data_IF_698650610528
#
_entry.id   IF_698650610528
#
_cell.length_a   1.000
_cell.length_b   1.000
_cell.length_c   1.000
_cell.angle_alpha   90.00
_cell.angle_beta   90.00
_cell.angle_gamma   90.00
#
_symmetry.space_group_name_H-M   'P 1'
#
loop_
_entity.id
_entity.type
_entity.pdbx_description
1 polymer ?
#
# COMPACT_ATOMS: atom_id res chain seq x y z
N UNK A 1 18.11 16.63 -23.32
CA UNK A 1 17.28 16.01 -22.18
C UNK A 1 16.00 17.11 -21.70
N UNK A 2 14.87 16.60 -22.27
CA UNK A 2 13.93 16.97 -20.91
C UNK A 2 14.11 17.31 -19.54
N UNK A 3 14.02 18.58 -19.12
CA UNK A 3 14.69 19.37 -18.01
C UNK A 3 12.92 18.67 -17.03
N UNK A 4 13.25 17.54 -16.02
CA UNK A 4 11.90 17.40 -15.68
C UNK A 4 12.19 17.62 -14.16
N UNK A 5 10.93 18.06 -13.69
CA UNK A 5 10.67 18.43 -11.75
C UNK A 5 10.00 17.44 -11.09
N UNK A 6 10.30 16.85 -10.51
CA UNK A 6 10.15 16.08 -9.60
C UNK A 6 9.35 16.80 -8.09
N UNK A 7 7.91 16.38 -7.49
CA UNK A 7 7.47 16.51 -6.88
C UNK A 7 7.63 15.39 -5.63
N UNK A 8 8.53 15.73 -4.73
CA UNK A 8 8.31 14.30 -3.56
C UNK A 8 7.74 14.92 -2.12
N UNK A 9 6.57 13.80 -2.04
CA UNK A 9 5.96 14.06 -1.09
C UNK A 9 6.06 13.34 0.10
N UNK A 10 6.30 13.86 1.79
CA UNK A 10 6.98 12.79 2.19
C UNK A 10 5.89 13.68 3.55
N UNK A 11 4.84 12.67 3.98
CA UNK A 11 3.81 12.99 5.30
C UNK A 11 4.48 12.33 6.20
N UNK A 12 4.71 13.61 7.25
CA UNK A 12 5.39 13.25 8.39
C UNK A 12 4.27 13.30 9.84
N UNK A 13 4.65 12.72 10.68
CA UNK A 13 4.23 11.95 11.99
C UNK A 13 4.67 11.47 12.67
N UNK A 14 5.16 12.22 14.37
CA UNK A 14 6.34 11.42 15.23
C UNK A 14 6.97 10.90 14.55
N UNK A 15 7.91 11.28 13.22
CA UNK A 15 9.24 10.34 13.00
C UNK A 15 10.37 10.92 12.71
N UNK A 16 10.90 12.05 14.15
CA UNK A 16 12.11 12.74 14.13
C UNK A 16 12.72 12.47 14.07
N UNK A 17 13.03 11.19 14.45
CA UNK A 17 14.73 9.74 14.86
C UNK A 17 14.55 10.16 12.69
N UNK A 18 13.98 9.17 12.26
CA UNK A 18 14.64 9.22 11.19
C UNK A 18 14.27 10.20 10.02
N UNK A 19 13.38 11.58 10.15
CA UNK A 19 13.47 11.91 8.66
C UNK A 19 14.50 13.09 8.42
N UNK A 20 15.95 13.70 9.25
CA UNK A 20 17.15 13.70 8.59
C UNK A 20 17.36 12.27 7.46
N UNK A 21 17.55 11.43 7.85
CA UNK A 21 17.68 10.20 6.84
C UNK A 21 17.42 9.90 5.83
N UNK A 22 15.87 10.21 5.77
CA UNK A 22 15.07 10.22 4.85
C UNK A 22 15.59 11.61 3.29
N UNK A 23 15.02 12.57 3.72
CA UNK A 23 14.98 14.15 4.07
C UNK A 23 17.05 13.84 2.54
N UNK A 24 17.89 13.05 3.20
CA UNK A 24 19.05 13.19 3.33
C UNK A 24 19.24 12.27 1.85
N UNK A 25 18.32 11.24 1.88
CA UNK A 25 18.80 9.94 0.60
C UNK A 25 17.91 10.49 -0.54
N UNK A 26 17.33 12.21 -0.19
CA UNK A 26 16.68 12.72 -1.69
C UNK A 26 17.81 13.88 -1.76
N UNK A 27 18.21 14.52 -0.98
CA UNK A 27 18.99 15.90 -1.17
C UNK A 27 20.49 15.68 -1.97
N UNK A 28 21.27 14.49 -1.56
CA UNK A 28 21.99 13.66 -2.36
C UNK A 28 22.19 13.36 -3.00
N UNK A 29 21.30 12.91 -3.65
CA UNK A 29 20.72 12.32 -5.14
C UNK A 29 21.84 13.05 -6.24
N UNK A 30 22.59 12.20 -7.19
CA UNK A 30 23.47 13.09 -8.08
C UNK A 30 22.63 12.91 -9.50
N UNK A 31 21.15 13.39 -9.40
CA UNK A 31 20.44 13.77 -11.02
C UNK A 31 20.64 14.86 -11.13
N UNK A 32 20.70 14.67 -12.91
CA UNK A 32 20.36 16.61 -13.81
C UNK A 32 19.24 16.40 -13.57
N UNK A 33 18.45 16.49 -12.75
CA UNK A 33 16.50 17.05 -12.96
C UNK A 33 16.57 17.62 -11.32
N UNK A 34 15.02 18.73 -11.83
CA UNK A 34 15.31 19.64 -10.63
C UNK A 34 13.98 18.80 -9.69
N UNK A 35 14.35 18.78 -8.34
CA UNK A 35 13.18 18.54 -7.49
C UNK A 35 12.76 18.96 -6.46
N UNK A 36 11.68 19.23 -5.96
CA UNK A 36 11.05 19.96 -4.74
C UNK A 36 11.05 18.53 -3.32
N UNK A 37 11.15 18.63 -2.48
CA UNK A 37 10.48 17.73 -1.39
C UNK A 37 9.59 18.93 -0.31
N UNK A 38 8.23 17.71 -0.67
CA UNK A 38 7.37 18.21 0.43
C UNK A 38 7.21 17.86 1.91
N UNK A 39 7.70 18.54 3.07
CA UNK A 39 7.29 17.83 4.04
C UNK A 39 6.14 17.99 4.42
N UNK A 40 5.31 17.28 4.68
CA UNK A 40 3.81 18.07 5.40
C UNK A 40 3.38 17.43 6.82
N UNK A 41 3.85 17.94 7.80
CA UNK A 41 3.55 17.47 8.91
C UNK A 41 2.20 17.58 9.40
N UNK A 42 1.73 16.03 9.69
CA UNK A 42 0.06 15.83 10.34
C UNK A 42 0.11 16.16 11.88
N UNK A 43 0.77 16.92 12.53
CA UNK A 43 0.43 17.11 14.00
C UNK A 43 1.22 16.50 14.87
N UNK A 44 2.54 16.62 14.35
CA UNK A 44 3.21 15.85 15.20
C UNK A 44 3.60 16.39 16.83
N UNK A 45 3.67 15.64 17.49
CA UNK A 45 4.32 16.12 18.92
C UNK A 45 5.41 15.58 19.55
N UNK A 46 6.20 15.08 18.51
CA UNK A 46 7.80 14.31 19.20
C UNK A 46 8.80 15.60 18.92
N UNK A 47 8.68 16.79 17.74
CA UNK A 47 9.20 17.63 17.20
C UNK A 47 9.81 17.81 15.91
N UNK A 48 9.34 16.86 15.38
CA UNK A 48 9.56 16.68 13.76
C UNK A 48 8.85 17.81 13.27
N UNK A 49 7.79 18.56 13.18
CA UNK A 49 7.28 19.76 12.72
C UNK A 49 8.67 20.55 12.98
N UNK A 50 9.04 20.86 13.74
CA UNK A 50 10.42 21.96 14.20
C UNK A 50 11.19 21.48 13.11
N UNK A 51 11.45 20.02 13.28
CA UNK A 51 12.63 19.35 12.75
C UNK A 51 11.99 19.84 11.07
N UNK A 52 10.99 19.53 10.22
CA UNK A 52 10.86 20.10 8.81
C UNK A 52 11.14 21.44 8.29
N UNK A 53 10.70 22.47 9.30
CA UNK A 53 11.12 23.85 9.37
C UNK A 53 12.10 24.18 9.74
N UNK A 54 13.14 23.71 10.00
CA UNK A 54 14.63 23.69 9.98
C UNK A 54 15.54 23.05 8.99
N UNK A 55 14.96 21.85 8.45
CA UNK A 55 15.20 21.36 6.95
C UNK A 55 14.81 22.03 5.94
N UNK A 56 13.69 22.75 5.99
CA UNK A 56 12.57 23.71 4.93
C UNK A 56 13.95 25.34 5.02
N UNK A 57 14.62 25.53 6.07
CA UNK A 57 15.16 26.75 6.22
C UNK A 57 16.71 26.65 5.86
N UNK A 58 17.20 25.57 5.77
CA UNK A 58 18.66 25.06 5.35
C UNK A 58 18.56 24.82 3.55
N UNK A 59 17.35 24.35 3.20
CA UNK A 59 17.29 23.86 1.49
C UNK A 59 16.63 24.27 1.37
N UNK A 60 16.78 25.00 -0.25
CA UNK A 60 15.58 25.73 -1.20
C UNK A 60 14.48 25.26 -1.83
N UNK A 61 15.00 23.88 -1.92
CA UNK A 61 14.45 22.36 -2.45
C UNK A 61 13.50 21.84 -1.49
N UNK A 62 13.45 22.07 -0.33
CA UNK A 62 12.99 21.85 1.39
C UNK A 62 11.39 22.87 1.31
N UNK A 63 10.25 22.17 1.51
CA UNK A 63 8.98 22.84 1.36
C UNK A 63 8.49 22.27 2.69
N UNK A 64 8.55 22.91 4.31
CA UNK A 64 7.46 22.31 5.39
C UNK A 64 6.38 22.81 5.21
N UNK A 65 5.28 22.16 5.02
CA UNK A 65 3.44 22.28 5.66
C UNK A 65 3.45 21.95 6.92
N UNK A 66 2.21 22.59 7.52
CA UNK A 66 1.60 22.38 8.86
C UNK A 66 0.02 22.12 8.96
N UNK A 67 -1.02 20.69 9.05
CA UNK A 67 -2.01 20.63 9.23
C UNK A 67 -2.21 19.75 10.67
N UNK A 68 -3.65 20.21 10.91
CA UNK A 68 -4.01 19.29 11.66
C UNK A 68 -3.99 17.40 11.64
N UNK A 69 -4.37 16.68 12.59
CA UNK A 69 -3.79 15.31 12.30
C UNK A 69 -4.70 14.94 11.54
N UNK A 70 -4.81 14.12 10.19
CA UNK A 70 -5.97 13.87 9.63
C UNK A 70 -5.27 12.18 9.17
N UNK A 71 -4.39 11.76 9.27
CA UNK A 71 -3.59 10.64 8.43
C UNK A 71 -2.96 10.60 7.56
N UNK A 72 -1.64 9.74 7.46
CA UNK A 72 -1.18 9.74 6.00
C UNK A 72 -1.66 10.10 4.66
N UNK A 73 -3.05 9.24 4.12
CA UNK A 73 -3.81 9.76 3.09
C UNK A 73 -4.15 11.51 3.27
N UNK A 74 -4.53 11.97 4.32
CA UNK A 74 -4.87 13.53 4.38
C UNK A 74 -3.70 14.42 4.24
N UNK A 75 -2.49 13.77 4.80
CA UNK A 75 -1.09 14.70 4.64
C UNK A 75 -0.46 14.42 2.59
N UNK A 76 -0.72 13.25 2.21
CA UNK A 76 -0.49 13.26 1.16
C UNK A 76 -1.41 13.61 0.46
N UNK A 77 -2.46 13.61 0.58
CA UNK A 77 -3.45 14.35 -0.32
C UNK A 77 -3.16 16.13 -0.89
N UNK A 78 -2.97 17.18 1.20
CA UNK A 78 -2.35 18.11 1.28
C UNK A 78 -1.12 18.21 0.14
N UNK A 79 0.13 17.60 -0.16
CA UNK A 79 1.11 17.56 0.07
C UNK A 79 0.53 17.51 -2.35
N UNK A 80 0.04 16.78 -2.89
CA UNK A 80 -0.33 16.62 -3.71
C UNK A 80 -1.19 17.80 -4.15
N UNK A 81 -2.07 18.49 -3.75
CA UNK A 81 -2.34 20.08 -3.45
C UNK A 81 -1.38 21.25 -3.71
N UNK A 82 -0.20 21.07 -2.95
CA UNK A 82 1.19 21.87 -3.08
C UNK A 82 2.17 21.45 -4.16
N UNK A 83 1.96 19.97 -4.68
CA UNK A 83 2.92 19.96 -5.70
C UNK A 83 3.02 20.88 -7.00
N UNK A 84 4.20 20.95 -7.33
CA UNK A 84 4.74 21.83 -8.71
C UNK A 84 5.17 20.95 -9.90
N UNK A 85 5.64 19.86 -9.70
CA UNK A 85 6.61 18.90 -10.81
C UNK A 85 5.49 18.15 -11.18
N UNK A 86 6.33 17.81 -12.55
CA UNK A 86 5.57 17.54 -13.89
C UNK A 86 5.32 15.15 -13.09
N UNK A 87 6.03 14.92 -12.28
CA UNK A 87 6.07 13.71 -11.52
C UNK A 87 5.95 13.46 -10.15
N UNK A 88 4.96 13.00 -9.51
CA UNK A 88 5.24 13.11 -8.16
C UNK A 88 6.06 11.36 -7.96
N UNK A 89 6.42 11.28 -6.46
CA UNK A 89 6.33 10.16 -5.49
C UNK A 89 5.92 10.66 -4.04
N UNK A 90 5.95 9.31 -3.57
CA UNK A 90 5.39 9.61 -2.34
C UNK A 90 6.43 8.52 -1.43
N UNK A 91 6.82 9.55 -0.36
CA UNK A 91 8.09 8.90 0.39
C UNK A 91 7.67 8.70 1.55
N UNK A 92 7.63 7.65 2.50
CA UNK A 92 7.17 7.97 4.19
C UNK A 92 8.46 8.57 4.69
N UNK A 93 8.54 9.17 5.90
CA UNK A 93 9.42 9.88 6.80
C UNK A 93 10.20 8.91 7.60
N UNK A 94 10.07 7.80 7.69
CA UNK A 94 11.33 6.83 8.00
C UNK A 94 11.84 5.77 7.41
N UNK A 95 11.54 6.18 5.84
CA UNK A 95 12.16 5.28 5.11
C UNK A 95 13.08 5.97 4.31
N UNK A 96 13.84 5.59 3.01
CA UNK A 96 14.85 6.17 2.66
C UNK A 96 15.02 5.32 0.76
N UNK A 97 15.29 6.61 0.18
CA UNK A 97 15.42 6.36 -1.27
C UNK A 97 17.45 5.99 -1.63
N UNK A 98 17.57 5.01 -2.77
CA UNK A 98 18.85 4.58 -2.94
C UNK A 98 19.18 5.69 -3.82
N UNK A 99 20.86 5.74 -3.73
CA UNK A 99 21.53 6.60 -4.74
C UNK A 99 21.19 6.31 -5.96
N UNK A 100 21.31 7.11 -7.09
CA UNK A 100 21.35 6.96 -8.59
C UNK A 100 19.76 6.67 -8.91
N UNK A 101 18.49 6.82 -8.19
CA UNK A 101 17.26 6.64 -8.54
C UNK A 101 16.41 7.40 -9.22
N UNK A 102 16.72 8.61 -9.04
CA UNK A 102 16.25 10.04 -9.53
C UNK A 102 16.60 9.93 -11.07
N UNK A 103 17.85 10.04 -11.11
CA UNK A 103 18.78 9.34 -12.34
C UNK A 103 17.99 8.60 -13.51
N UNK A 104 18.35 7.37 -12.41
CA UNK A 104 17.28 6.10 -13.49
C UNK A 104 15.74 6.45 -13.79
N UNK A 105 15.08 7.06 -13.02
CA UNK A 105 13.86 7.07 -13.28
C UNK A 105 13.77 8.75 -14.22
N UNK A 106 14.47 9.55 -14.54
CA UNK A 106 14.57 10.84 -15.43
C UNK A 106 14.86 10.04 -16.84
N UNK A 107 16.07 9.55 -16.65
CA UNK A 107 16.54 8.58 -18.04
C UNK A 107 15.30 8.22 -18.31
N UNK A 108 14.12 7.07 -17.69
CA UNK A 108 13.40 6.00 -17.81
C UNK A 108 11.62 6.71 -18.72
N UNK A 109 12.13 7.93 -17.61
CA UNK A 109 10.95 8.61 -18.73
C UNK A 109 11.37 9.27 -19.99
N UNK A 110 12.61 10.13 -20.11
CA UNK A 110 13.03 10.52 -21.31
C UNK A 110 12.86 9.44 -22.60
N UNK A 111 13.37 8.15 -22.50
CA UNK A 111 13.04 7.37 -22.92
C UNK A 111 11.89 6.54 -23.57
N UNK A 112 10.95 6.61 -22.47
CA UNK A 112 9.88 5.49 -22.71
C UNK A 112 8.79 6.39 -22.82
N UNK A 113 8.59 7.77 -22.34
CA UNK A 113 7.54 8.34 -22.01
C UNK A 113 5.91 8.11 -21.42
N UNK A 114 6.49 7.13 -20.48
CA UNK A 114 5.71 6.01 -19.87
C UNK A 114 4.92 7.14 -18.94
N UNK A 115 3.76 6.53 -18.11
CA UNK A 115 2.78 6.85 -17.12
C UNK A 115 3.31 7.34 -15.90
N UNK A 116 3.43 6.08 -15.55
CA UNK A 116 3.85 5.20 -14.84
C UNK A 116 5.38 4.40 -14.29
N UNK A 117 6.22 4.65 -13.22
CA UNK A 117 7.47 4.18 -13.22
C UNK A 117 6.70 3.07 -11.66
N UNK A 118 7.50 1.58 -11.88
CA UNK A 118 7.17 0.86 -10.60
C UNK A 118 8.54 -0.17 -10.39
N UNK A 119 8.78 0.48 -9.13
CA UNK A 119 10.23 -0.13 -9.15
C UNK A 119 10.79 -0.94 -7.49
N UNK A 120 11.25 -1.75 -7.71
CA UNK A 120 11.36 -2.75 -6.62
C UNK A 120 11.68 -2.14 -4.94
N UNK A 121 11.60 -2.61 -3.64
CA UNK A 121 11.62 -2.49 -2.67
C UNK A 121 12.90 -3.44 -1.70
N UNK A 122 13.28 -2.84 -0.63
CA UNK A 122 14.12 -3.81 0.49
C UNK A 122 13.58 -3.19 1.30
N UNK A 123 13.16 -4.37 2.06
CA UNK A 123 12.67 -4.43 3.44
C UNK A 123 13.80 -4.36 4.17
N UNK A 124 13.63 -3.36 5.02
CA UNK A 124 14.97 -3.53 5.88
C UNK A 124 14.62 -3.61 7.34
N UNK A 125 15.09 -4.65 8.01
CA UNK A 125 14.75 -4.78 9.13
C UNK A 125 15.85 -4.36 10.69
N UNK A 126 15.77 -3.11 10.96
CA UNK A 126 16.68 -2.77 12.13
C UNK A 126 16.86 -3.29 13.39
N UNK A 127 17.57 -3.83 14.02
CA UNK A 127 17.71 -4.16 15.62
C UNK A 127 18.54 -3.43 16.09
N UNK A 128 18.28 -2.44 17.24
CA UNK A 128 19.10 -1.45 17.92
C UNK A 128 19.90 -0.82 17.20
N UNK A 129 19.08 -0.29 16.12
CA UNK A 129 19.94 1.09 14.82
C UNK A 129 20.33 0.43 13.71
N UNK A 130 20.64 -1.15 13.90
CA UNK A 130 21.36 -2.10 12.62
C UNK A 130 20.51 -3.08 12.01
N UNK A 131 20.63 -2.51 10.52
CA UNK A 131 20.41 -3.77 9.58
C UNK A 131 20.74 -5.17 10.58
N UNK A 132 19.52 -6.06 10.57
CA UNK A 132 19.57 -7.21 10.48
C UNK A 132 19.67 -8.43 9.20
N UNK A 133 18.18 -7.98 8.92
CA UNK A 133 18.13 -9.02 7.72
C UNK A 133 17.06 -7.82 6.59
N UNK A 134 17.72 -8.56 5.15
CA UNK A 134 16.76 -7.53 3.96
C UNK A 134 16.17 -8.64 3.27
N UNK A 135 14.72 -8.28 2.92
CA UNK A 135 14.29 -8.64 2.09
C UNK A 135 13.65 -8.12 0.72
N UNK A 136 14.31 -8.36 -0.12
CA UNK A 136 13.97 -7.93 -2.09
C UNK A 136 12.25 -8.11 -2.27
N UNK A 137 12.00 -7.12 -2.53
CA UNK A 137 10.81 -7.17 -3.63
C UNK A 137 11.36 -6.72 -5.15
N UNK A 138 11.30 -7.77 -5.52
CA UNK A 138 11.73 -7.65 -6.91
C UNK A 138 10.26 -7.30 -7.98
N UNK A 139 10.44 -6.37 -8.78
CA UNK A 139 9.24 -6.78 -10.07
C UNK A 139 9.18 -7.67 -10.65
N UNK A 140 10.38 -8.61 -10.88
CA UNK A 140 10.91 -9.73 -11.76
C UNK A 140 10.51 -9.36 -13.59
N UNK A 141 10.26 -7.93 -13.55
CA UNK A 141 9.78 -7.21 -14.97
C UNK A 141 10.95 -6.13 -15.23
N UNK A 142 11.51 -6.15 -16.10
CA UNK A 142 11.98 -4.88 -16.38
C UNK A 142 11.74 -4.08 -17.90
N UNK A 143 11.18 -3.09 -18.14
CA UNK A 143 10.64 -2.73 -19.22
C UNK A 143 9.22 -1.88 -19.31
N UNK A 144 9.04 -1.75 -20.51
CA UNK A 144 7.76 -1.28 -20.81
C UNK A 144 6.12 -2.15 -20.14
N UNK A 145 4.92 -2.16 -19.97
CA UNK A 145 3.98 -2.72 -20.15
C UNK A 145 2.55 -1.74 -20.35
N UNK A 146 2.06 -2.44 -21.61
CA UNK A 146 0.88 -0.92 -21.11
C UNK A 146 -0.52 -2.45 -20.62
N UNK A 147 -1.32 -1.20 -20.33
CA UNK A 147 -1.63 -1.56 -18.92
C UNK A 147 -3.13 -2.89 -19.37
N UNK A 148 -3.13 -3.38 -20.54
CA UNK A 148 -4.10 -4.48 -20.92
C UNK A 148 -2.95 -5.69 -20.26
N UNK A 149 -1.82 -5.45 -20.48
CA UNK A 149 -0.47 -6.59 -19.95
C UNK A 149 -0.81 -7.05 -18.66
N UNK A 150 -0.90 -5.60 -18.02
CA UNK A 150 -0.96 -5.76 -16.13
C UNK A 150 -1.88 -6.04 -15.82
N UNK A 151 -3.43 -5.73 -16.42
CA UNK A 151 -4.61 -6.79 -16.08
C UNK A 151 -5.27 -7.94 -16.38
N UNK A 152 -4.08 -8.60 -17.51
CA UNK A 152 -4.72 -9.84 -18.26
C UNK A 152 -3.84 -11.00 -17.24
N UNK A 153 -2.94 -10.12 -16.25
CA UNK A 153 -1.72 -10.62 -14.97
C UNK A 153 -2.31 -10.00 -13.72
N UNK A 154 -2.79 -9.57 -13.49
CA UNK A 154 -3.10 -8.48 -12.61
C UNK A 154 -3.27 -9.16 -10.87
N UNK A 155 -3.06 -10.43 -10.93
CA UNK A 155 -3.46 -11.56 -9.86
C UNK A 155 -1.59 -11.61 -9.19
N UNK A 156 -0.90 -12.18 -10.28
CA UNK A 156 0.83 -11.92 -9.72
C UNK A 156 1.01 -10.41 -9.11
N UNK A 157 1.01 -9.42 -9.96
CA UNK A 157 1.33 -8.57 -9.54
C UNK A 157 0.75 -8.00 -8.32
N UNK A 158 -0.12 -8.44 -8.10
CA UNK A 158 -1.02 -8.38 -6.48
C UNK A 158 -0.40 -9.15 -5.63
N UNK A 159 -0.07 -10.30 -5.63
CA UNK A 159 1.04 -11.81 -5.13
C UNK A 159 1.86 -11.03 -4.68
N UNK A 160 2.46 -10.25 -5.56
CA UNK A 160 3.86 -9.96 -5.59
C UNK A 160 4.04 -8.85 -4.96
N UNK A 161 3.16 -8.11 -4.43
CA UNK A 161 2.66 -6.82 -3.60
C UNK A 161 3.19 -5.56 -4.60
N UNK A 162 3.60 -5.70 -5.55
CA UNK A 162 4.54 -4.42 -6.54
C UNK A 162 3.45 -3.58 -6.80
N UNK A 163 2.19 -3.69 -7.08
CA UNK A 163 0.95 -2.68 -7.19
C UNK A 163 0.28 -1.84 -6.11
N UNK A 164 0.80 -2.73 -4.33
CA UNK A 164 0.17 -2.42 -3.44
C UNK A 164 0.93 -1.69 -2.84
N UNK A 165 1.82 -0.89 -2.97
CA UNK A 165 2.65 0.30 -2.40
C UNK A 165 1.92 1.92 -3.59
N UNK A 166 2.07 2.83 -2.93
CA UNK A 166 2.28 4.10 -3.39
C UNK A 166 3.77 4.73 -3.23
N UNK A 167 4.48 4.24 -2.86
CA UNK A 167 5.87 4.88 -2.16
C UNK A 167 6.96 3.82 -3.53
N UNK A 168 6.24 3.15 -3.53
CA UNK A 168 7.31 2.59 -5.02
C UNK A 168 7.15 2.48 -6.61
N UNK A 169 6.79 4.24 -6.57
CA UNK A 169 6.16 5.16 -7.83
C UNK A 169 6.57 5.71 -7.86
N UNK A 170 6.45 6.25 -9.35
CA UNK A 170 6.76 7.41 -9.92
C UNK A 170 5.96 7.76 -11.10
N UNK A 171 4.97 8.94 -10.24
CA UNK A 171 3.14 9.20 -10.97
C UNK A 171 3.31 10.42 -11.84
N UNK A 172 3.18 10.27 -13.24
CA UNK A 172 2.81 11.57 -13.65
C UNK A 172 1.77 12.66 -13.29
N UNK A 173 2.28 13.41 -12.92
CA UNK A 173 0.96 14.84 -12.05
C UNK A 173 -0.29 15.20 -12.85
N UNK A 174 0.16 15.50 -14.07
CA UNK A 174 -1.32 15.55 -14.91
C UNK A 174 -2.17 14.32 -14.54
N UNK A 175 -1.69 13.20 -14.52
CA UNK A 175 -3.28 11.72 -14.70
C UNK A 175 -3.57 12.25 -13.15
N UNK A 176 -3.32 12.32 -12.42
CA UNK A 176 -3.79 12.74 -11.22
C UNK A 176 -4.45 14.08 -11.06
N UNK A 177 -3.92 14.99 -11.42
CA UNK A 177 -4.81 16.25 -11.35
C UNK A 177 -5.65 16.70 -12.13
N UNK A 178 -5.71 16.15 -12.99
CA UNK A 178 -6.75 16.20 -14.46
C UNK A 178 -7.81 15.16 -13.70
N UNK A 179 -7.94 13.86 -13.74
CA UNK A 179 -9.03 13.01 -12.75
C UNK A 179 -8.82 13.45 -11.50
N UNK A 180 -8.60 14.27 -10.59
CA UNK A 180 -8.88 14.63 -9.07
C UNK A 180 -8.60 13.27 -8.62
N UNK A 181 -7.48 12.48 -8.47
CA UNK A 181 -7.26 11.07 -8.00
C UNK A 181 -6.80 11.51 -6.60
N UNK A 182 -7.08 10.72 -5.68
CA UNK A 182 -6.85 11.22 -4.29
C UNK A 182 -6.90 9.78 -3.10
N UNK A 183 -5.58 9.93 -2.02
CA UNK A 183 -6.16 8.75 -1.08
C UNK A 183 -7.80 9.16 -0.51
N UNK A 184 -8.14 7.85 -0.14
CA UNK A 184 -9.22 8.05 0.42
C UNK A 184 -9.26 8.24 2.00
N UNK A 185 -9.37 9.39 2.89
CA UNK A 185 -9.28 10.04 4.38
C UNK A 185 -9.81 8.97 5.02
N UNK A 186 -9.26 8.64 5.94
CA UNK A 186 -10.01 7.72 6.71
C UNK A 186 -9.68 6.24 6.61
N UNK A 187 -9.54 6.20 5.22
CA UNK A 187 -8.77 4.51 5.00
C UNK A 187 -7.87 4.25 5.63
N UNK A 188 -7.84 2.78 6.59
CA UNK A 188 -6.60 2.87 7.21
C UNK A 188 -5.54 1.27 6.86
N UNK A 189 -6.19 1.04 5.80
CA UNK A 189 -5.61 -0.57 4.86
C UNK A 189 -6.44 -0.27 3.55
N UNK A 190 -5.13 -0.46 3.03
CA UNK A 190 -5.51 -0.75 1.24
C UNK A 190 -5.93 0.60 0.58
N UNK A 191 -5.69 1.98 1.31
CA UNK A 191 -5.87 3.47 0.91
C UNK A 191 -4.19 3.33 0.10
N UNK A 192 -3.09 3.08 0.12
CA UNK A 192 -2.42 2.88 -1.42
C UNK A 192 -3.03 2.70 -2.50
N UNK A 193 -3.11 0.97 -2.24
CA UNK A 193 -3.08 0.08 -3.16
C UNK A 193 -4.92 0.41 -3.86
N UNK A 194 -5.38 1.20 -3.51
CA UNK A 194 -7.11 2.00 -3.89
C UNK A 194 -6.39 3.05 -4.62
N UNK A 195 -5.70 4.13 -4.42
CA UNK A 195 -5.04 5.14 -4.89
C UNK A 195 -4.14 4.49 -6.55
N UNK A 196 -3.74 3.78 -6.31
CA UNK A 196 -2.76 3.09 -7.19
C UNK A 196 -3.66 2.52 -8.69
N UNK A 197 -4.84 1.75 -7.75
CA UNK A 197 -5.80 1.41 -9.06
C UNK A 197 -6.58 2.39 -9.47
N UNK A 198 -7.16 3.50 -9.28
CA UNK A 198 -7.75 4.67 -9.64
C UNK A 198 -6.80 5.69 -10.44
N UNK A 199 -5.36 5.56 -10.67
CA UNK A 199 -4.16 5.78 -11.16
C UNK A 199 -4.52 5.04 -12.65
N UNK A 200 -3.90 3.84 -12.41
CA UNK A 200 -4.32 2.74 -13.47
C UNK A 200 -5.49 2.86 -14.20
N UNK A 201 -6.57 3.26 -13.72
CA UNK A 201 -7.67 3.15 -14.90
C UNK A 201 -7.35 4.43 -15.86
N UNK A 202 -6.55 5.40 -15.45
CA UNK A 202 -6.23 6.65 -16.53
C UNK A 202 -4.81 6.50 -17.22
N UNK A 203 -4.16 5.72 -16.99
CA UNK A 203 -2.55 5.29 -17.16
C UNK A 203 -2.74 4.43 -18.04
N UNK A 204 -1.94 4.55 -19.13
CA UNK A 204 -1.42 3.27 -20.66
C UNK A 204 -0.50 2.57 -20.30
N UNK A 205 1.04 3.66 -20.19
CA UNK A 205 2.17 2.83 -19.74
C UNK A 205 2.74 3.03 -18.80
N UNK A 206 3.24 1.35 -18.31
CA UNK A 206 4.01 1.47 -17.17
C UNK A 206 5.18 0.63 -17.21
N UNK A 207 6.09 1.83 -16.65
CA UNK A 207 7.59 1.08 -17.05
C UNK A 207 7.83 0.42 -15.61
N UNK A 208 8.45 -0.83 -15.85
CA UNK A 208 8.94 -1.53 -14.66
C UNK A 208 10.35 -1.33 -14.55
N UNK A 209 11.22 -1.50 -13.10
CA UNK A 209 12.87 -1.15 -13.10
C UNK A 209 13.21 -2.29 -12.30
N UNK A 210 13.57 -3.40 -12.36
CA UNK A 210 14.01 -4.28 -11.34
C UNK A 210 14.93 -4.19 -10.28
N UNK A 211 14.90 -2.82 -9.68
CA UNK A 211 16.19 -2.57 -8.73
C UNK A 211 15.54 -1.98 -7.36
N UNK A 212 15.96 -2.13 -6.29
CA UNK A 212 15.20 -2.02 -4.84
C UNK A 212 15.59 -1.15 -4.47
N UNK A 213 14.97 0.34 -5.29
CA UNK A 213 15.57 1.87 -5.03
C UNK A 213 14.93 2.33 -3.67
N UNK A 214 13.67 1.65 -3.26
CA UNK A 214 12.82 1.85 -1.93
C UNK A 214 13.26 1.17 -1.23
N UNK A 215 13.67 1.78 0.19
CA UNK A 215 14.12 1.05 1.45
C UNK A 215 12.62 1.60 2.60
N UNK A 216 12.26 0.41 2.75
CA UNK A 216 11.42 -0.04 3.86
C UNK A 216 12.07 -0.16 5.11
N UNK A 217 11.82 0.69 6.01
CA UNK A 217 12.25 0.35 7.51
C UNK A 217 11.52 -0.36 8.43
N UNK A 218 11.62 -1.49 9.26
CA UNK A 218 11.03 -1.98 9.85
C UNK A 218 11.53 -2.39 11.69
N UNK A 219 11.42 -1.05 11.74
CA UNK A 219 12.20 -1.43 13.49
C UNK A 219 11.11 -2.67 14.27
N UNK A 220 12.14 -3.69 14.49
CA UNK A 220 11.44 -4.78 15.40
C UNK A 220 11.43 -4.97 16.96
N UNK A 221 12.25 -3.85 17.19
CA UNK A 221 12.46 -3.13 18.64
C UNK A 221 10.78 -2.22 19.05
N UNK A 222 10.35 -2.07 18.25
CA UNK A 222 9.03 -1.03 17.90
C UNK A 222 8.00 -1.78 17.03
N UNK A 223 7.55 -2.66 17.44
CA UNK A 223 6.64 -3.39 16.64
C UNK A 223 5.22 -2.47 16.76
N UNK A 224 5.28 -1.39 15.78
CA UNK A 224 3.76 -0.72 15.83
C UNK A 224 2.70 -1.97 15.11
N UNK A 225 3.03 -2.71 14.70
CA UNK A 225 2.00 -3.82 13.67
C UNK A 225 0.74 -4.22 14.43
N UNK A 226 0.56 -4.00 15.73
CA UNK A 226 -0.60 -4.99 15.91
C UNK A 226 -1.86 -4.12 15.93
N UNK A 227 -1.79 -2.49 15.68
CA UNK A 227 -3.28 -1.61 16.42
C UNK A 227 -4.08 -1.54 14.56
N UNK A 228 -3.42 -2.32 13.82
CA UNK A 228 -4.00 -1.98 12.21
C UNK A 228 -5.35 -2.50 12.41
N UNK A 229 -5.83 -3.93 13.01
CA UNK A 229 -7.13 -4.33 12.85
C UNK A 229 -7.72 -4.27 14.22
N UNK A 230 -7.66 -3.70 14.59
CA UNK A 230 -8.90 -3.02 16.02
C UNK A 230 -10.18 -2.75 15.78
N UNK A 231 -10.38 -2.57 14.41
CA UNK A 231 -12.10 -2.71 14.24
C UNK A 231 -12.00 -2.80 13.04
N UNK A 232 -13.15 -3.94 12.92
CA UNK A 232 -13.00 -5.02 11.61
C UNK A 232 -15.36 -4.26 10.64
N UNK A 233 -15.85 -3.29 11.27
CA UNK A 233 -16.08 -2.36 10.63
C UNK A 233 -15.68 -1.99 9.38
N UNK A 234 -14.34 -1.10 10.15
CA UNK A 234 -14.10 -0.20 9.49
C UNK A 234 -13.13 -0.92 8.69
N UNK A 235 -12.34 -2.27 8.73
CA UNK A 235 -11.59 -2.71 7.98
C UNK A 235 -12.49 -3.15 6.55
N UNK A 236 -13.66 -3.96 6.75
CA UNK A 236 -15.16 -3.95 5.71
C UNK A 236 -15.48 -2.79 5.06
N UNK A 237 -15.30 -1.44 5.65
CA UNK A 237 -15.74 -0.35 4.84
C UNK A 237 -14.44 -0.06 3.75
N UNK A 238 -13.34 0.02 4.30
CA UNK A 238 -12.05 -0.13 3.32
C UNK A 238 -12.13 -0.56 2.33
N UNK A 239 -12.56 -1.92 2.36
CA UNK A 239 -12.32 -3.39 1.38
C UNK A 239 -13.58 -3.07 0.49
N UNK A 240 -14.76 -2.66 0.82
CA UNK A 240 -15.77 -2.07 -0.18
C UNK A 240 -15.37 -1.36 -0.92
N UNK A 241 -14.85 -0.26 -0.39
CA UNK A 241 -14.00 1.13 -1.30
C UNK A 241 -13.18 0.31 -2.07
N UNK A 242 -12.95 -0.14 -1.92
CA UNK A 242 -11.44 -1.26 -2.94
C UNK A 242 -11.70 -1.88 -3.86
N UNK A 243 -12.97 -2.64 -3.41
CA UNK A 243 -13.40 -3.71 -4.23
C UNK A 243 -14.57 -2.76 -5.68
N UNK A 244 -15.36 -1.72 -4.64
CA UNK A 244 -15.76 -0.48 -5.64
C UNK A 244 -14.82 -0.09 -7.12
N UNK A 245 -13.77 0.57 -6.34
CA UNK A 245 -12.72 0.66 -7.69
C UNK A 245 -12.37 -0.35 -8.27
N UNK A 246 -12.17 -1.35 -7.87
CA UNK A 246 -12.00 -3.01 -8.78
C UNK A 246 -12.60 -3.32 -9.65
N UNK A 247 -14.23 -3.22 -9.20
CA UNK A 247 -15.31 -3.59 -10.28
C UNK A 247 -15.33 -2.11 -11.10
N UNK A 248 -15.26 -1.11 -10.86
CA UNK A 248 -14.82 0.42 -11.72
C UNK A 248 -13.95 -0.04 -13.06
N UNK A 249 -12.94 -0.85 -12.11
CA UNK A 249 -11.36 -1.04 -13.21
C UNK A 249 -11.56 -2.16 -14.26
N UNK A 250 -12.77 -2.76 -13.71
CA UNK A 250 -12.59 -4.24 -14.09
C UNK A 250 -13.92 -3.96 -15.29
N UNK A 251 -14.61 -3.22 -15.02
CA UNK A 251 -15.55 -2.64 -16.05
C UNK A 251 -14.67 -2.09 -17.40
N UNK A 252 -13.78 -0.82 -17.25
CA UNK A 252 -13.20 -0.05 -18.14
C UNK A 252 -12.32 -1.17 -18.80
N UNK A 253 -11.37 -2.03 -18.11
CA UNK A 253 -10.25 -2.83 -19.11
C UNK A 253 -11.05 -4.04 -19.72
N UNK A 254 -12.37 -4.54 -19.61
CA UNK A 254 -12.80 -6.02 -20.24
C UNK A 254 -12.26 -7.27 -19.38
N UNK A 255 -11.82 -7.22 -17.85
CA UNK A 255 -10.70 -7.95 -17.71
C UNK A 255 -11.19 -8.37 -16.15
N UNK A 256 -11.58 -9.33 -16.35
CA UNK A 256 -12.28 -9.78 -14.46
C UNK A 256 -11.38 -10.56 -13.57
N UNK A 257 -9.84 -10.52 -14.42
CA UNK A 257 -9.00 -11.43 -13.11
C UNK A 257 -8.76 -10.75 -12.05
N UNK A 258 -8.83 -9.61 -11.97
CA UNK A 258 -8.30 -8.42 -10.51
C UNK A 258 -9.81 -8.93 -9.76
N UNK A 259 -11.00 -8.98 -10.45
CA UNK A 259 -12.30 -9.26 -9.22
C UNK A 259 -12.08 -11.08 -8.64
N UNK A 260 -10.91 -11.68 -9.20
CA UNK A 260 -10.65 -12.75 -8.53
C UNK A 260 -9.68 -12.66 -7.25
N UNK A 261 -8.90 -11.21 -7.25
CA UNK A 261 -8.30 -10.99 -6.43
C UNK A 261 -9.34 -10.02 -5.04
N UNK A 262 -10.22 -9.15 -5.36
CA UNK A 262 -11.40 -9.41 -5.02
C UNK A 262 -11.82 -9.79 -3.95
N UNK A 263 -12.49 -11.28 -4.45
CA UNK A 263 -12.61 -12.46 -4.29
C UNK A 263 -12.16 -12.98 -3.02
N UNK A 264 -10.84 -13.06 -3.20
CA UNK A 264 -9.44 -13.69 -2.30
C UNK A 264 -9.48 -12.48 -1.01
N UNK A 265 -9.45 -11.36 -1.15
CA UNK A 265 -9.48 -10.53 -0.27
C UNK A 265 -10.60 -10.38 1.02
N UNK A 266 -12.25 -10.14 0.26
CA UNK A 266 -13.26 -10.48 0.91
C UNK A 266 -13.21 -12.51 1.66
N UNK A 267 -12.87 -12.82 1.22
CA UNK A 267 -12.81 -14.18 1.93
C UNK A 267 -12.15 -14.34 2.93
N UNK A 268 -11.10 -13.33 2.87
CA UNK A 268 -9.82 -13.35 4.04
C UNK A 268 -9.98 -12.84 5.27
N UNK A 269 -10.87 -11.63 4.48
CA UNK A 269 -11.77 -10.36 5.82
C UNK A 269 -12.40 -11.38 6.54
N UNK A 270 -13.37 -12.54 5.72
CA UNK A 270 -14.09 -13.23 6.35
C UNK A 270 -13.60 -13.99 7.49
N UNK A 271 -12.61 -14.50 7.15
CA UNK A 271 -11.81 -15.44 8.14
C UNK A 271 -11.40 -14.66 9.17
N UNK A 272 -10.80 -13.65 8.67
CA UNK A 272 -10.59 -12.85 10.39
C UNK A 272 -11.38 -12.51 10.88
N UNK A 273 -12.39 -12.18 10.42
CA UNK A 273 -13.84 -11.78 11.38
C UNK A 273 -14.31 -13.25 12.14
N UNK A 274 -14.20 -14.16 11.78
CA UNK A 274 -14.50 -15.68 12.19
C UNK A 274 -13.46 -16.20 13.66
N UNK A 275 -12.45 -15.74 13.28
CA UNK A 275 -11.17 -16.12 13.71
C UNK A 275 -10.95 -15.02 15.53
N UNK A 276 -11.28 -13.49 15.08
CA UNK A 276 -10.15 -12.84 15.29
C UNK A 276 -11.85 -11.86 16.51
N UNK A 277 -12.93 -11.51 15.84
CA UNK A 277 -13.90 -10.66 16.58
C UNK A 277 -14.22 -11.14 17.77
N UNK A 278 -14.60 -10.53 19.00
CA UNK A 278 -14.98 -10.86 20.30
C UNK A 278 -16.59 -10.57 20.21
N UNK A 279 -17.14 -10.51 19.16
CA UNK A 279 -18.51 -10.27 19.41
C UNK A 279 -19.65 -11.84 19.92
N UNK A 280 -20.72 -11.93 20.20
CA UNK A 280 -21.36 -12.95 20.47
C UNK A 280 -22.07 -13.37 19.07
N UNK A 281 -22.24 -15.12 18.71
CA UNK A 281 -22.58 -15.52 18.20
C UNK A 281 -23.20 -14.67 17.07
N UNK A 282 -24.17 -14.34 17.46
CA UNK A 282 -25.55 -13.68 17.23
C UNK A 282 -25.33 -12.31 16.26
N UNK A 283 -24.89 -11.70 16.56
CA UNK A 283 -23.65 -10.53 15.91
C UNK A 283 -23.37 -10.60 15.03
N UNK A 284 -22.25 -11.76 15.04
CA UNK A 284 -21.41 -12.13 13.90
C UNK A 284 -21.96 -13.07 12.89
N UNK A 285 -23.42 -13.36 13.07
CA UNK A 285 -24.01 -14.36 11.86
C UNK A 285 -24.35 -13.00 11.33
N UNK A 286 -25.46 -11.75 12.15
CA UNK A 286 -25.45 -10.66 11.44
C UNK A 286 -24.89 -9.51 10.44
N UNK A 287 -23.61 -9.84 10.83
CA UNK A 287 -22.91 -8.87 10.57
C UNK A 287 -21.92 -9.74 9.18
N UNK A 288 -21.89 -11.10 9.12
CA UNK A 288 -21.20 -11.88 8.34
C UNK A 288 -22.29 -11.73 7.07
N UNK A 289 -23.29 -12.60 7.30
CA UNK A 289 -25.24 -12.11 6.11
C UNK A 289 -24.92 -10.96 5.61
N UNK A 290 -24.68 -10.22 6.17
CA UNK A 290 -24.84 -8.42 6.07
C UNK A 290 -23.55 -8.68 4.88
N UNK A 291 -22.99 -8.55 5.36
CA UNK A 291 -21.43 -8.97 4.37
C UNK A 291 -21.74 -9.53 3.00
N UNK A 292 -22.18 -10.59 3.10
CA UNK A 292 -22.56 -11.61 1.96
C UNK A 292 -23.64 -11.30 1.39
N UNK A 293 -24.12 -10.07 1.59
CA UNK A 293 -25.60 -9.15 0.86
C UNK A 293 -24.92 -8.06 -0.13
N UNK A 294 -24.24 -7.95 0.25
CA UNK A 294 -23.58 -7.17 -0.40
C UNK A 294 -23.29 -6.69 -1.69
N UNK A 295 -23.95 -5.90 -2.12
CA UNK A 295 -24.25 -5.92 -3.91
C UNK A 295 -22.90 -5.95 -4.89
N UNK A 296 -21.57 -5.02 -4.34
CA UNK A 296 -20.53 -5.24 -4.43
C UNK A 296 -20.02 -6.08 -4.76
N UNK A 297 -20.16 -7.51 -3.72
CA UNK A 297 -19.90 -8.63 -3.33
C UNK A 297 -20.30 -9.33 -4.21
N UNK A 298 -21.80 -9.18 -4.25
CA UNK A 298 -22.42 -10.04 -5.26
C UNK A 298 -21.75 -10.07 -6.38
N UNK A 299 -21.31 -8.87 -7.09
CA UNK A 299 -21.55 -8.60 -8.63
C UNK A 299 -19.73 -9.34 -8.70
N UNK A 300 -18.78 -8.91 -7.59
CA UNK A 300 -17.42 -9.19 -8.06
C UNK A 300 -17.48 -11.32 -8.09
N UNK A 301 -18.68 -12.14 -7.03
CA UNK A 301 -18.56 -13.16 -6.98
C UNK A 301 -19.19 -13.73 -8.49
N UNK A 302 -19.80 -12.75 -9.08
CA UNK A 302 -20.55 -13.34 -10.57
C UNK A 302 -19.32 -13.04 -11.62
N UNK A 303 -19.14 -12.27 -11.37
CA UNK A 303 -18.23 -11.65 -12.76
C UNK A 303 -16.89 -12.30 -12.73
N UNK A 304 -16.26 -12.65 -11.61
CA UNK A 304 -15.34 -13.16 -10.75
C UNK A 304 -15.07 -14.55 -11.45
N UNK A 305 -14.36 -14.81 -11.88
CA UNK A 305 -14.71 -16.67 -12.74
C UNK A 305 -14.44 -17.46 -11.95
N UNK A 306 -15.44 -18.19 -11.45
CA UNK A 306 -15.61 -19.22 -10.75
C UNK A 306 -15.80 -18.57 -9.31
N UNK A 307 -17.04 -19.26 -8.53
CA UNK A 307 -17.21 -18.69 -7.38
C UNK A 307 -16.04 -19.73 -6.49
N UNK A 308 -15.05 -18.91 -5.70
CA UNK A 308 -13.79 -19.62 -4.78
C UNK A 308 -14.61 -20.71 -3.97
N UNK A 309 -14.35 -22.18 -4.41
CA UNK A 309 -14.90 -23.16 -4.13
C UNK A 309 -14.89 -23.18 -2.08
N UNK A 310 -14.25 -22.58 -1.63
CA UNK A 310 -14.09 -21.93 -0.06
C UNK A 310 -15.16 -21.30 0.67
N UNK A 311 -15.53 -20.21 -0.57
CA UNK A 311 -16.94 -19.30 -0.59
C UNK A 311 -17.80 -19.91 -0.59
N UNK A 312 -18.34 -20.62 -1.42
CA UNK A 312 -19.86 -21.34 -1.33
C UNK A 312 -19.89 -22.68 -0.10
N UNK A 313 -18.61 -23.28 0.47
CA UNK A 313 -19.00 -23.92 1.44
C UNK A 313 -18.66 -23.14 2.67
N UNK A 314 -18.30 -22.19 3.13
CA UNK A 314 -18.51 -20.80 3.92
C UNK A 314 -19.88 -20.05 3.78
N UNK A 315 -20.20 -19.63 2.90
CA UNK A 315 -21.44 -18.91 3.19
C UNK A 315 -22.73 -20.36 3.51
N UNK A 316 -22.70 -21.43 2.51
CA UNK A 316 -23.47 -22.26 2.78
C UNK A 316 -23.87 -22.48 4.14
N UNK A 317 -22.29 -23.03 5.15
CA UNK A 317 -22.36 -23.24 6.45
C UNK A 317 -22.99 -21.62 7.39
N UNK A 318 -22.90 -20.93 6.73
CA UNK A 318 -22.87 -19.55 7.32
C UNK A 318 -25.05 -19.27 7.46
N UNK A 319 -25.42 -19.54 6.23
CA UNK A 319 -26.63 -19.61 5.57
C UNK A 319 -27.06 -20.56 6.81
N UNK A 320 -26.82 -21.84 7.34
CA UNK A 320 -27.65 -22.85 7.66
C UNK A 320 -27.55 -22.73 9.01
N UNK A 321 -26.82 -21.52 9.63
CA UNK A 321 -26.28 -21.94 10.93
C UNK A 321 -25.19 -22.23 11.53
N UNK A 322 -24.24 -23.49 11.01
CA UNK A 322 -23.61 -23.75 11.07
C UNK A 322 -22.04 -22.67 11.79
N UNK A 323 -22.55 -21.62 12.21
CA UNK A 323 -21.56 -20.59 12.43
C UNK A 323 -20.38 -21.17 14.05
N UNK A 324 -21.30 -21.56 14.41
CA UNK A 324 -20.39 -22.11 15.72
C UNK A 324 -19.59 -23.52 15.78
N UNK A 325 -19.98 -24.53 14.71
CA UNK A 325 -18.96 -25.27 14.14
C UNK A 325 -17.98 -24.91 13.35
N UNK A 326 -18.17 -23.68 12.65
CA UNK A 326 -17.38 -22.67 11.88
C UNK A 326 -16.38 -22.09 12.88
N UNK A 327 -16.50 -21.58 14.07
CA UNK A 327 -15.58 -20.70 14.80
C UNK A 327 -15.24 -22.04 15.54
N UNK A 328 -15.89 -23.57 16.20
CA UNK A 328 -14.66 -24.23 16.62
C UNK A 328 -13.61 -25.09 15.31
N UNK A 329 -13.96 -25.17 14.53
CA UNK A 329 -12.71 -25.67 13.36
C UNK A 329 -12.02 -24.52 13.20
N UNK A 330 -12.33 -22.75 13.43
CA UNK A 330 -11.32 -21.55 13.26
C UNK A 330 -10.40 -22.04 14.25
N UNK A 331 -10.87 -21.56 15.58
CA UNK A 331 -10.05 -21.87 16.66
C UNK A 331 -8.76 -23.13 16.60
N UNK A 332 -9.40 -24.51 16.31
CA UNK A 332 -8.09 -25.06 16.33
C UNK A 332 -7.33 -24.78 15.13
N UNK A 333 -7.77 -24.45 13.98
CA UNK A 333 -7.12 -24.04 12.86
C UNK A 333 -5.98 -22.81 13.55
N UNK A 334 -6.01 -21.92 13.99
CA UNK A 334 -5.73 -21.11 14.83
C UNK A 334 -4.76 -21.27 15.93
N UNK A 335 -5.06 -22.41 16.75
CA UNK A 335 -4.18 -23.44 17.55
C UNK A 335 -3.15 -23.87 17.02
N UNK A 336 -3.44 -24.65 15.95
CA UNK A 336 -1.78 -25.46 15.04
C UNK A 336 -1.09 -24.14 14.50
N UNK A 337 -1.93 -23.24 13.83
CA UNK A 337 -0.49 -22.45 13.17
C UNK A 337 0.42 -21.68 14.07
N UNK A 338 -0.69 -21.14 15.54
CA UNK A 338 -0.03 -20.64 16.65
C UNK A 338 1.37 -22.04 17.19
N UNK A 339 1.16 -23.29 17.46
CA UNK A 339 1.57 -24.14 17.36
C UNK A 339 3.25 -24.03 16.60
N UNK A 340 2.67 -24.39 15.31
CA UNK A 340 3.36 -24.22 14.38
C UNK A 340 4.59 -23.56 14.27
N UNK A 341 4.03 -22.07 14.22
CA UNK A 341 4.87 -20.77 14.59
C UNK A 341 5.94 -20.90 15.62
N UNK A 342 4.77 -21.36 16.75
CA UNK A 342 6.14 -21.75 18.03
C UNK A 342 7.39 -22.80 17.87
N UNK A 343 6.78 -23.59 16.79
CA UNK A 343 7.64 -24.55 16.92
C UNK A 343 9.21 -24.02 15.79
N UNK A 344 9.01 -23.44 14.72
CA UNK A 344 9.69 -23.00 13.48
C UNK A 344 10.85 -22.41 14.67
N UNK A 345 9.94 -21.03 15.60
CA UNK A 345 10.59 -20.33 16.47
C UNK A 345 11.76 -20.61 17.10
N UNK A 346 11.48 -22.20 18.13
CA UNK A 346 12.55 -22.85 18.87
C UNK A 346 13.17 -23.63 17.45
N UNK A 347 12.89 -23.96 16.41
CA UNK A 347 14.14 -24.86 15.19
C UNK A 347 15.23 -23.51 15.21
N UNK A 348 14.33 -22.41 14.74
CA UNK A 348 15.17 -21.03 14.69
C UNK A 348 16.32 -20.77 15.65
N UNK A 349 15.87 -21.10 16.72
CA UNK A 349 16.85 -20.85 17.97
C UNK A 349 17.62 -21.61 18.42
N UNK A 350 17.50 -23.10 17.93
CA UNK A 350 18.60 -24.45 18.01
C UNK A 350 19.54 -24.22 16.69
N UNK A 351 19.30 -23.78 15.91
CA UNK A 351 19.87 -23.43 14.76
C UNK A 351 21.17 -22.80 14.98
N UNK A 352 20.86 -21.86 15.82
CA UNK A 352 22.13 -20.47 16.17
C UNK A 352 22.82 -21.18 17.51
#
# INVERSE_FOLDING_TARGET
MRYMKYSIIIPVYNCKEYLCECVNSILTQNADCDFEILLVDDGSSDGSGELCDSLSKENDSVKSFHKINGGAASARNYGIEKSTGEYLMFIDGDDTLSQGALEQFAETINDSLCDMIVYGMSFDYYHKGTITHQELLSCQINGVKEKSKIFGSFKRYFEDNTLSSACNKVFRSAIIKENQIRFVEGMTLYEDFNFVLNYLAYSEKIFFIDQPYYHYRIDVDHQHLHNRVSNLEKLQSNLELLLSSMLDLSSQTESDEMLSVGADLYISLLDLNLLYSNESIENKRESILAYCNSNVFAEILERGAQPHPRYKELFSRISSGQINDLQKEYRKRRLKMNARKKIKRIIQKVRK
#
